data_IF_443562737952
#
_entry.id   IF_443562737952
#
_cell.length_a   1.000
_cell.length_b   1.000
_cell.length_c   1.000
_cell.angle_alpha   90.00
_cell.angle_beta   90.00
_cell.angle_gamma   90.00
#
_symmetry.space_group_name_H-M   'P 1'
#
loop_
_entity.id
_entity.type
_entity.pdbx_description
1 polymer ?
#
# COMPACT_ATOMS: atom_id res chain seq x y z
N UNK A 1 53.68 -76.57 10.22
CA UNK A 1 52.37 -76.89 9.90
C UNK A 1 51.57 -75.73 10.46
N UNK A 2 50.92 -75.06 9.51
CA UNK A 2 50.59 -73.95 10.39
C UNK A 2 49.22 -73.36 9.90
N UNK A 3 48.16 -73.77 10.73
CA UNK A 3 47.00 -73.04 10.48
C UNK A 3 46.46 -71.67 10.68
N UNK A 4 46.13 -70.78 9.87
CA UNK A 4 46.04 -69.70 9.31
C UNK A 4 44.45 -69.51 9.85
N UNK A 5 44.38 -68.91 10.73
CA UNK A 5 42.38 -68.58 10.86
C UNK A 5 42.30 -67.21 10.10
N UNK A 6 41.45 -67.05 9.00
CA UNK A 6 40.99 -66.04 8.75
C UNK A 6 39.89 -65.15 10.17
N UNK A 7 39.66 -64.04 10.38
CA UNK A 7 38.82 -63.06 10.79
C UNK A 7 38.31 -63.00 9.93
N UNK A 8 36.48 -62.90 9.64
CA UNK A 8 35.71 -62.04 9.12
C UNK A 8 35.68 -60.57 9.70
N UNK A 9 35.38 -59.70 8.96
CA UNK A 9 35.41 -58.18 9.27
C UNK A 9 33.66 -57.84 8.86
N UNK A 10 32.86 -57.73 9.74
CA UNK A 10 31.90 -57.06 9.14
C UNK A 10 31.51 -55.79 9.30
N UNK A 11 30.99 -54.82 8.22
CA UNK A 11 31.71 -53.88 7.54
C UNK A 11 29.57 -53.24 8.24
N UNK A 12 29.26 -52.77 9.41
CA UNK A 12 27.95 -51.98 9.51
C UNK A 12 27.88 -50.70 8.76
N UNK A 13 27.50 -50.61 7.06
CA UNK A 13 27.06 -49.13 6.75
C UNK A 13 25.78 -48.68 7.30
N UNK A 14 26.59 -47.94 8.32
CA UNK A 14 25.32 -46.92 8.54
C UNK A 14 24.78 -45.67 7.79
N UNK A 15 23.77 -45.48 7.60
CA UNK A 15 22.77 -44.95 6.66
C UNK A 15 22.35 -44.03 7.05
N UNK A 16 23.42 -42.72 6.65
CA UNK A 16 23.62 -41.56 7.57
C UNK A 16 21.73 -40.85 6.69
N UNK A 17 21.31 -40.64 7.40
CA UNK A 17 19.82 -39.48 6.82
C UNK A 17 20.23 -38.01 7.00
N UNK A 18 20.83 -37.74 5.85
CA UNK A 18 20.78 -35.98 5.89
C UNK A 18 19.57 -35.34 5.61
N UNK A 19 19.25 -34.79 7.18
CA UNK A 19 18.23 -34.22 7.03
C UNK A 19 18.45 -32.51 6.42
N UNK A 20 18.46 -32.39 5.10
CA UNK A 20 18.68 -30.88 4.69
C UNK A 20 17.69 -30.16 5.35
N UNK A 21 17.91 -29.45 6.24
CA UNK A 21 16.89 -28.30 7.04
C UNK A 21 17.28 -27.23 5.68
N UNK A 22 15.98 -26.69 4.99
CA UNK A 22 15.71 -25.99 4.15
C UNK A 22 15.44 -25.05 5.06
N UNK A 23 16.08 -23.64 5.98
CA UNK A 23 15.84 -22.42 6.45
C UNK A 23 15.93 -21.66 5.14
N UNK A 24 14.43 -21.57 5.16
CA UNK A 24 14.14 -20.56 4.05
C UNK A 24 14.78 -19.25 4.76
N UNK A 25 15.42 -18.75 4.09
CA UNK A 25 16.00 -17.20 4.52
C UNK A 25 14.80 -16.47 4.09
N UNK A 26 14.25 -15.88 5.27
CA UNK A 26 13.08 -14.89 5.40
C UNK A 26 14.28 -13.77 5.13
N UNK A 27 14.13 -12.31 4.67
CA UNK A 27 15.41 -11.34 4.91
C UNK A 27 14.93 -10.88 6.25
N UNK A 28 16.47 -11.16 7.41
CA UNK A 28 16.25 -10.23 8.42
C UNK A 28 16.09 -8.15 8.15
N UNK A 29 15.48 -8.12 8.86
CA UNK A 29 14.94 -6.47 8.70
C UNK A 29 16.42 -5.72 9.24
N UNK A 30 16.93 -5.25 8.63
CA UNK A 30 18.27 -4.07 8.67
C UNK A 30 17.72 -2.91 9.52
N UNK A 31 16.69 -2.63 9.28
CA UNK A 31 16.32 -1.03 9.65
C UNK A 31 14.93 -1.40 10.95
N UNK A 32 15.67 -0.41 11.86
CA UNK A 32 14.77 -0.97 12.96
C UNK A 32 13.57 0.57 12.59
N UNK A 33 12.71 -0.04 13.16
CA UNK A 33 10.77 1.23 12.84
C UNK A 33 11.45 1.70 14.25
N UNK A 34 11.54 3.04 14.22
CA UNK A 34 11.30 4.11 16.09
C UNK A 34 10.16 4.13 16.40
N UNK A 35 9.43 3.13 16.88
CA UNK A 35 8.32 3.32 17.16
C UNK A 35 8.17 2.89 18.75
N UNK A 36 6.76 3.40 19.67
CA UNK A 36 6.60 2.31 20.86
C UNK A 36 6.09 0.67 20.62
N UNK A 37 6.77 0.08 21.60
CA UNK A 37 6.78 -1.73 21.44
C UNK A 37 5.28 -1.78 21.42
N UNK A 38 4.72 -2.71 20.90
CA UNK A 38 3.53 -3.46 20.49
C UNK A 38 3.55 -4.45 21.77
N UNK A 39 2.53 -4.01 22.48
CA UNK A 39 1.56 -5.10 23.32
C UNK A 39 1.15 -6.32 22.81
N UNK A 40 1.65 -7.40 23.42
CA UNK A 40 1.51 -9.17 22.70
C UNK A 40 0.10 -8.63 23.71
N UNK A 41 -1.20 -8.51 22.62
CA UNK A 41 -2.58 -8.90 24.06
C UNK A 41 -3.56 -8.59 22.09
N UNK A 42 -4.38 -9.12 22.36
CA UNK A 42 -5.64 -8.79 21.43
C UNK A 42 -6.26 -7.50 22.32
N UNK A 43 -6.62 -6.31 21.10
CA UNK A 43 -7.56 -5.41 21.60
C UNK A 43 -8.87 -6.35 22.33
N UNK A 44 -9.42 -5.23 23.20
CA UNK A 44 -10.93 -5.80 23.97
C UNK A 44 -12.18 -5.78 22.70
N UNK A 45 -13.04 -6.94 23.42
CA UNK A 45 -14.09 -7.55 22.53
C UNK A 45 -15.14 -6.21 22.02
N UNK A 46 -15.08 -5.06 22.90
CA UNK A 46 -15.52 -4.18 22.17
C UNK A 46 -15.31 -3.16 21.17
N UNK A 47 -14.09 -2.84 21.53
CA UNK A 47 -13.26 -2.23 20.33
C UNK A 47 -13.05 -3.39 19.14
N UNK A 48 -12.47 -4.30 19.32
CA UNK A 48 -12.84 -5.32 18.25
C UNK A 48 -14.44 -5.12 17.34
N UNK A 49 -15.46 -5.35 18.14
CA UNK A 49 -16.56 -5.64 17.45
C UNK A 49 -16.78 -3.75 16.68
N UNK A 50 -16.68 -2.85 17.60
CA UNK A 50 -16.56 -1.66 16.60
C UNK A 50 -16.02 -1.44 15.63
N UNK A 51 -14.48 -1.89 15.45
CA UNK A 51 -14.11 -1.82 14.30
C UNK A 51 -14.75 -2.85 12.68
N UNK A 52 -15.03 -3.99 13.66
CA UNK A 52 -15.61 -5.07 12.70
C UNK A 52 -17.28 -4.31 12.28
N UNK A 53 -18.04 -3.68 12.83
CA UNK A 53 -18.80 -3.26 12.28
C UNK A 53 -18.18 -2.16 11.33
N UNK A 54 -17.60 -1.21 11.61
CA UNK A 54 -17.00 -0.11 10.65
C UNK A 54 -16.60 -0.88 9.49
N UNK A 55 -15.56 -1.62 9.71
CA UNK A 55 -15.26 -2.51 7.93
C UNK A 55 -17.02 -3.44 7.03
N UNK A 56 -17.35 -3.76 8.42
CA UNK A 56 -18.58 -4.31 7.27
C UNK A 56 -20.02 -3.22 6.91
N UNK A 57 -19.87 -2.30 7.18
CA UNK A 57 -20.56 -1.36 6.73
C UNK A 57 -19.86 -0.58 5.41
N UNK A 58 -18.05 -0.42 5.21
CA UNK A 58 -17.85 0.19 4.03
C UNK A 58 -17.91 -0.90 3.10
N UNK A 59 -17.86 -2.48 3.66
CA UNK A 59 -17.81 -3.51 2.83
C UNK A 59 -19.56 -3.37 1.88
N UNK A 60 -20.73 -3.23 2.66
CA UNK A 60 -22.15 -3.45 1.91
C UNK A 60 -21.78 -1.91 1.28
N UNK A 61 -21.42 -0.47 1.18
CA UNK A 61 -21.12 0.39 0.83
C UNK A 61 -20.07 0.37 -0.65
N UNK A 62 -19.27 -0.29 -0.09
CA UNK A 62 -18.76 -0.57 -1.90
C UNK A 62 -19.53 -2.03 -2.77
N UNK A 63 -19.77 -2.62 -2.26
CA UNK A 63 -20.04 -4.13 -2.68
C UNK A 63 -19.17 -4.59 -2.59
N UNK A 64 -17.97 -4.80 -1.79
CA UNK A 64 -17.28 -5.30 -1.83
C UNK A 64 -17.63 -6.86 -1.03
N UNK A 65 -16.88 -8.17 -1.28
CA UNK A 65 -17.52 -9.37 -0.59
C UNK A 65 -16.42 -9.77 0.37
N UNK A 66 -15.46 -8.98 0.59
CA UNK A 66 -13.94 -9.34 1.55
C UNK A 66 -13.33 -8.36 1.89
N UNK A 67 -12.74 -8.39 2.82
CA UNK A 67 -11.83 -7.26 3.54
C UNK A 67 -10.68 -7.87 4.26
N UNK A 68 -9.58 -7.56 4.25
CA UNK A 68 -8.32 -7.21 5.17
C UNK A 68 -7.93 -6.37 6.00
N UNK A 69 -7.74 -5.97 7.50
CA UNK A 69 -7.76 -5.21 8.54
C UNK A 69 -6.61 -5.95 9.17
N UNK A 70 -6.07 -4.91 9.15
CA UNK A 70 -4.82 -4.99 10.27
C UNK A 70 -4.80 -3.33 11.48
N UNK A 71 -5.30 -3.75 12.83
CA UNK A 71 -4.92 -2.55 13.65
C UNK A 71 -4.20 -2.85 14.88
N UNK A 72 -3.27 -2.04 14.83
CA UNK A 72 -2.15 -2.43 15.91
C UNK A 72 -2.15 -1.16 17.02
N UNK A 73 -2.18 -1.45 18.15
CA UNK A 73 -2.39 -0.10 19.38
C UNK A 73 -1.31 -0.37 20.25
N UNK A 74 -0.21 0.13 20.27
CA UNK A 74 0.96 -0.64 20.97
C UNK A 74 0.92 -0.50 22.76
N UNK A 75 -0.37 0.53 23.14
CA UNK A 75 -0.78 0.51 24.53
C UNK A 75 -1.81 -0.48 24.74
N UNK A 76 -2.63 -0.90 24.17
CA UNK A 76 -3.86 -1.96 24.01
C UNK A 76 -3.90 -3.01 23.55
N UNK A 77 -3.49 -3.64 22.44
CA UNK A 77 -2.85 -4.97 21.65
C UNK A 77 -3.12 -4.57 20.11
N UNK A 78 -3.52 -6.15 19.62
CA UNK A 78 -3.80 -5.91 18.27
C UNK A 78 -4.97 -6.77 17.62
N UNK A 79 -5.68 -6.40 16.10
CA UNK A 79 -6.32 -7.08 15.81
C UNK A 79 -6.61 -6.97 14.23
N UNK A 80 -5.52 -8.45 13.75
CA UNK A 80 -5.64 -8.29 12.67
C UNK A 80 -6.67 -9.94 12.05
N UNK A 81 -7.42 -9.43 10.93
CA UNK A 81 -8.63 -10.10 10.98
C UNK A 81 -8.77 -10.31 9.19
N UNK A 82 -9.42 -11.32 8.46
CA UNK A 82 -9.89 -11.45 7.40
C UNK A 82 -11.83 -10.96 7.44
N UNK A 83 -12.54 -10.84 6.46
CA UNK A 83 -13.85 -10.54 7.09
C UNK A 83 -14.42 -10.98 5.60
N UNK A 84 -15.45 -11.58 5.51
CA UNK A 84 -16.63 -11.62 4.28
C UNK A 84 -16.25 -13.00 3.51
N UNK A 85 -16.08 -12.99 2.41
CA UNK A 85 -15.70 -14.28 1.82
C UNK A 85 -14.64 -13.47 -0.03
N UNK A 86 -14.36 -14.79 -0.08
CA UNK A 86 -13.29 -14.67 -1.52
C UNK A 86 -14.25 -13.33 -2.61
N UNK A 87 -15.41 -13.79 -2.98
CA UNK A 87 -16.30 -13.52 -3.53
C UNK A 87 -17.97 -14.22 -3.60
N UNK A 88 -18.52 -13.91 -4.26
CA UNK A 88 -20.32 -14.22 -3.97
C UNK A 88 -20.03 -15.65 -3.84
N UNK A 89 -20.43 -16.29 -2.36
CA UNK A 89 -20.55 -17.81 -2.31
C UNK A 89 -19.01 -18.27 -2.26
N UNK A 90 -17.70 -17.26 -2.16
CA UNK A 90 -16.71 -18.15 -2.02
C UNK A 90 -16.33 -18.33 -1.21
N UNK A 91 -14.72 -18.65 -0.31
CA UNK A 91 -14.35 -19.56 0.61
C UNK A 91 -13.98 -18.06 1.51
N UNK A 92 -14.10 -18.06 3.07
CA UNK A 92 -13.76 -16.95 3.91
C UNK A 92 -12.58 -16.65 3.48
N UNK A 93 -12.28 -15.48 3.76
CA UNK A 93 -11.23 -14.29 3.65
C UNK A 93 -10.29 -14.25 4.87
N UNK A 94 -9.58 -14.67 4.54
CA UNK A 94 -8.22 -15.17 5.36
C UNK A 94 -7.51 -13.47 5.77
N UNK A 95 -6.52 -13.42 6.86
CA UNK A 95 -5.56 -12.45 6.73
C UNK A 95 -4.13 -12.59 6.45
N UNK A 96 -3.99 -13.64 5.84
CA UNK A 96 -2.43 -14.17 5.44
C UNK A 96 -2.40 -13.97 3.51
N UNK A 97 -3.75 -13.91 3.46
CA UNK A 97 -3.89 -13.55 1.74
C UNK A 97 -3.36 -12.11 1.12
N UNK A 98 -2.46 -12.34 0.07
CA UNK A 98 -1.72 -11.24 -0.78
C UNK A 98 -3.12 -10.53 -1.53
N UNK A 99 -2.71 -8.86 -1.85
CA UNK A 99 -3.15 -8.21 -2.20
C UNK A 99 -2.18 -7.17 -2.94
N UNK A 100 -3.31 -6.13 -4.08
CA UNK A 100 -2.05 -5.05 -4.90
C UNK A 100 -2.11 -4.00 -3.77
N UNK A 101 -1.36 -3.02 -3.61
CA UNK A 101 -1.05 -2.31 -2.27
C UNK A 101 -2.05 -0.73 -2.81
N UNK A 102 -1.99 -0.91 -4.37
CA UNK A 102 -2.56 0.82 -4.84
C UNK A 102 -1.82 1.43 -4.92
N UNK A 103 -1.87 2.85 -4.48
CA UNK A 103 -1.29 3.67 -3.79
C UNK A 103 -0.30 4.10 -3.27
N UNK A 104 -0.52 3.16 -2.36
CA UNK A 104 1.04 2.45 -1.38
C UNK A 104 2.29 2.53 -1.90
N UNK A 105 2.09 1.99 -3.48
CA UNK A 105 3.46 2.03 -3.70
C UNK A 105 4.16 3.69 -4.79
N UNK A 106 2.89 4.27 -4.32
CA UNK A 106 3.74 5.82 -4.65
C UNK A 106 4.87 6.13 -3.82
N UNK A 107 4.20 5.97 -2.25
CA UNK A 107 4.87 6.44 -1.08
C UNK A 107 6.35 5.37 -1.81
N UNK A 108 6.11 4.07 -1.67
CA UNK A 108 7.64 3.14 -1.67
C UNK A 108 8.60 3.59 -2.76
N UNK A 109 7.92 4.24 -3.71
CA UNK A 109 8.91 4.90 -5.53
C UNK A 109 9.48 5.88 -5.19
N UNK A 110 8.81 6.92 -4.00
CA UNK A 110 9.21 8.19 -3.57
C UNK A 110 10.30 7.88 -2.56
N UNK A 111 10.28 6.94 -1.31
CA UNK A 111 11.15 6.15 -1.14
C UNK A 111 12.77 5.66 -1.03
N UNK A 112 12.31 5.13 -2.79
CA UNK A 112 13.43 4.87 -3.39
C UNK A 112 14.81 6.26 -3.59
N UNK A 113 13.60 7.12 -4.42
CA UNK A 113 14.35 8.73 -5.46
C UNK A 113 14.72 8.86 -3.48
N UNK A 114 14.37 9.01 -2.58
CA UNK A 114 15.27 9.71 -1.38
C UNK A 114 16.12 8.91 -0.74
N UNK A 115 16.16 7.67 -1.16
CA UNK A 115 17.11 6.62 -1.20
C UNK A 115 18.69 7.14 -1.89
N UNK A 116 17.93 7.07 -3.21
CA UNK A 116 18.96 7.87 -4.29
C UNK A 116 19.41 9.20 -3.79
N UNK A 117 18.78 9.83 -3.65
CA UNK A 117 19.47 10.84 -3.39
C UNK A 117 19.96 11.05 -2.24
N UNK A 118 20.07 10.39 -1.20
CA UNK A 118 20.87 10.31 -0.16
C UNK A 118 22.09 9.77 -0.56
N UNK A 119 22.49 8.42 -1.42
CA UNK A 119 23.54 7.98 -1.85
C UNK A 119 24.41 9.24 -2.89
N UNK A 120 23.74 10.48 -3.03
CA UNK A 120 24.47 11.35 -3.97
C UNK A 120 23.94 10.45 -5.68
N UNK A 121 23.21 9.61 -6.24
CA UNK A 121 22.88 8.98 -7.43
C UNK A 121 22.51 10.01 -7.96
N UNK A 122 21.23 10.76 -7.99
CA UNK A 122 20.46 12.16 -8.23
C UNK A 122 20.28 13.01 -7.04
N UNK A 123 19.67 14.12 -7.55
CA UNK A 123 19.28 14.94 -6.39
C UNK A 123 17.79 15.45 -6.44
N UNK A 124 17.13 15.41 -5.71
CA UNK A 124 15.54 15.66 -5.73
C UNK A 124 14.92 17.13 -6.44
N UNK A 125 16.23 18.36 -5.86
CA UNK A 125 15.95 19.23 -7.11
C UNK A 125 16.68 19.23 -8.46
N UNK A 126 16.55 17.76 -8.95
CA UNK A 126 17.09 17.89 -10.82
C UNK A 126 16.06 17.66 -11.29
N UNK A 127 16.35 18.60 -12.56
CA UNK A 127 14.82 18.22 -13.66
C UNK A 127 14.51 17.33 -14.01
N UNK A 128 13.12 17.03 -13.76
CA UNK A 128 12.90 15.39 -14.81
C UNK A 128 13.75 15.28 -16.00
N UNK A 129 13.77 16.26 -16.82
CA UNK A 129 14.43 16.08 -18.29
C UNK A 129 15.74 15.44 -18.28
N UNK A 130 17.10 15.59 -16.84
CA UNK A 130 18.13 15.09 -16.93
C UNK A 130 17.89 13.71 -17.22
N UNK A 131 17.04 12.70 -16.91
CA UNK A 131 16.87 11.69 -16.04
C UNK A 131 15.86 10.87 -17.58
N UNK A 132 15.09 11.96 -17.96
CA UNK A 132 13.65 10.72 -18.79
C UNK A 132 14.05 11.68 -20.39
N UNK A 133 14.31 11.04 -21.01
CA UNK A 133 14.44 11.87 -22.36
C UNK A 133 13.14 11.81 -22.95
N UNK A 134 12.95 12.70 -23.90
CA UNK A 134 11.62 13.12 -24.51
C UNK A 134 10.86 13.48 -23.92
N UNK A 135 10.99 14.65 -23.04
CA UNK A 135 10.02 15.49 -21.98
C UNK A 135 9.89 17.35 -22.21
N UNK A 136 10.19 17.37 -23.97
CA UNK A 136 10.41 18.71 -23.95
C UNK A 136 9.34 20.27 -23.10
N UNK A 137 9.46 21.15 -22.67
CA UNK A 137 8.92 21.95 -21.90
C UNK A 137 8.59 21.23 -20.68
N UNK A 138 9.00 20.69 -20.03
CA UNK A 138 8.87 20.25 -18.65
C UNK A 138 10.30 20.10 -17.92
N UNK A 139 11.02 21.12 -18.25
CA UNK A 139 12.49 21.24 -17.95
C UNK A 139 11.99 22.11 -16.20
N UNK A 140 11.06 22.59 -16.00
CA UNK A 140 10.54 23.12 -14.67
C UNK A 140 10.12 21.91 -13.45
N UNK A 141 10.08 21.44 -14.07
CA UNK A 141 9.50 19.69 -13.21
C UNK A 141 10.90 19.47 -12.24
N UNK A 142 10.97 19.11 -11.40
CA UNK A 142 11.76 18.35 -10.64
C UNK A 142 11.22 17.29 -9.67
N UNK A 143 12.36 16.50 -9.46
CA UNK A 143 11.83 15.04 -9.30
C UNK A 143 11.35 15.13 -7.72
N UNK A 144 11.61 16.29 -6.85
CA UNK A 144 11.00 16.44 -5.81
C UNK A 144 9.21 16.43 -5.87
N UNK A 145 9.05 17.28 -7.12
CA UNK A 145 7.45 17.82 -7.66
C UNK A 145 6.69 16.95 -7.79
N UNK A 146 7.75 15.85 -8.21
CA UNK A 146 6.86 14.79 -8.45
C UNK A 146 5.94 14.13 -7.13
N UNK A 147 7.02 13.77 -6.22
CA UNK A 147 6.45 12.87 -5.14
C UNK A 147 5.68 14.01 -4.16
N UNK A 148 6.36 15.32 -3.96
CA UNK A 148 5.20 16.27 -3.73
C UNK A 148 4.05 16.65 -4.13
N UNK A 149 3.61 16.10 -4.87
CA UNK A 149 2.20 15.92 -6.01
C UNK A 149 2.04 17.27 -6.88
N UNK A 150 3.37 18.75 -7.05
CA UNK A 150 3.48 19.39 -7.63
C UNK A 150 3.68 19.86 -8.88
N UNK A 151 3.43 18.77 -9.17
CA UNK A 151 4.48 19.03 -10.77
C UNK A 151 3.11 19.66 -12.04
N UNK A 152 1.97 19.52 -11.58
CA UNK A 152 0.56 19.84 -12.71
C UNK A 152 0.45 19.11 -13.81
N UNK A 153 1.39 17.86 -13.73
CA UNK A 153 0.89 17.04 -14.80
C UNK A 153 -0.64 16.40 -14.63
N UNK A 154 -1.35 16.24 -15.74
CA UNK A 154 -2.12 15.24 -15.71
C UNK A 154 -2.00 14.14 -15.47
N UNK A 155 -2.61 12.58 -14.49
CA UNK A 155 -2.73 11.21 -14.76
C UNK A 155 -3.31 10.71 -15.99
N UNK A 156 -2.25 9.39 -17.01
CA UNK A 156 -2.56 8.71 -17.77
C UNK A 156 -3.98 8.01 -17.47
N UNK A 157 -3.82 7.65 -15.89
CA UNK A 157 -4.73 6.63 -15.58
C UNK A 157 -6.01 7.05 -15.60
N UNK A 158 -6.43 8.28 -15.69
CA UNK A 158 -8.00 8.84 -15.86
C UNK A 158 -8.24 8.82 -17.57
N UNK A 159 -6.99 8.97 -18.08
CA UNK A 159 -7.41 8.61 -19.84
C UNK A 159 -7.90 6.77 -20.62
N UNK A 160 -7.33 6.18 -19.47
CA UNK A 160 -6.57 5.03 -19.66
C UNK A 160 -7.91 3.89 -18.81
N UNK A 161 -8.37 4.43 -17.71
CA UNK A 161 -9.23 3.02 -17.19
C UNK A 161 -9.69 2.41 -17.37
N UNK A 162 -10.95 2.61 -18.56
CA UNK A 162 -11.38 1.92 -19.37
C UNK A 162 -10.92 1.12 -20.66
N UNK A 163 -9.70 1.39 -20.52
CA UNK A 163 -8.77 0.97 -21.87
C UNK A 163 -8.15 -0.71 -20.84
N UNK A 164 -7.60 -0.45 -19.58
CA UNK A 164 -7.17 -1.32 -18.62
C UNK A 164 -8.09 -2.21 -18.47
N UNK A 165 -9.53 -2.31 -18.03
CA UNK A 165 -10.77 -2.74 -17.90
C UNK A 165 -10.93 -4.24 -18.69
N UNK A 166 -10.86 -3.72 -20.18
CA UNK A 166 -10.70 -4.63 -21.49
C UNK A 166 -10.05 -4.95 -21.94
N UNK A 167 -8.23 -4.68 -21.08
CA UNK A 167 -7.30 -5.50 -21.58
C UNK A 167 -5.98 -6.01 -20.18
N UNK A 168 -6.77 -6.66 -19.60
CA UNK A 168 -6.80 -6.98 -18.45
C UNK A 168 -4.87 -7.67 -18.38
N UNK A 169 -4.66 -8.61 -19.61
CA UNK A 169 -3.58 -9.38 -19.71
C UNK A 169 -2.52 -8.20 -20.41
N UNK A 170 -2.77 -7.22 -20.52
CA UNK A 170 -1.68 -6.36 -21.66
C UNK A 170 -0.83 -6.04 -20.68
N UNK A 171 0.48 -6.32 -20.90
CA UNK A 171 2.07 -5.73 -20.61
C UNK A 171 2.13 -3.86 -20.88
N UNK A 172 1.58 -2.85 -20.69
CA UNK A 172 1.88 -1.67 -20.83
C UNK A 172 3.45 -1.35 -20.52
N UNK A 173 3.53 -0.55 -21.38
CA UNK A 173 5.40 0.03 -21.62
C UNK A 173 4.97 1.39 -20.85
N UNK A 174 6.05 1.11 -19.47
CA UNK A 174 6.12 2.68 -18.92
C UNK A 174 6.47 3.90 -19.98
N UNK A 175 6.98 4.06 -21.30
CA UNK A 175 6.66 5.30 -22.37
C UNK A 175 5.62 5.55 -22.93
N UNK A 176 4.87 4.41 -23.34
CA UNK A 176 3.37 4.33 -23.59
C UNK A 176 2.50 5.33 -22.64
N UNK A 177 2.26 4.51 -21.11
CA UNK A 177 1.70 5.54 -20.01
C UNK A 177 1.90 6.95 -20.25
N UNK A 178 3.57 7.24 -20.19
CA UNK A 178 3.84 8.51 -19.82
C UNK A 178 3.39 9.53 -21.08
N UNK A 179 3.60 8.87 -22.26
CA UNK A 179 2.77 9.96 -23.67
C UNK A 179 1.73 10.55 -23.51
N UNK A 180 0.66 9.43 -23.35
CA UNK A 180 -0.89 9.55 -22.20
C UNK A 180 -0.46 10.37 -21.08
N UNK A 181 -0.28 10.59 -20.33
CA UNK A 181 0.10 11.45 -18.95
C UNK A 181 0.47 12.62 -19.78
N UNK A 182 1.29 12.98 -20.50
CA UNK A 182 2.12 14.42 -20.90
C UNK A 182 1.07 14.87 -22.41
N UNK A 183 0.20 13.98 -22.91
CA UNK A 183 -0.87 14.30 -23.77
C UNK A 183 -2.21 15.00 -22.76
N UNK A 184 -2.03 14.74 -21.79
CA UNK A 184 -3.10 15.46 -21.17
C UNK A 184 -2.92 17.07 -20.94
N UNK A 185 -3.64 17.62 -20.48
CA UNK A 185 -3.62 19.12 -20.03
C UNK A 185 -2.70 19.10 -18.94
N UNK A 186 -1.87 20.35 -17.88
CA UNK A 186 -1.19 20.60 -17.18
C UNK A 186 -2.44 20.91 -16.16
N UNK A 187 -2.66 20.43 -14.96
CA UNK A 187 -3.64 20.97 -14.13
C UNK A 187 -3.60 22.36 -13.38
N UNK A 188 -2.35 22.40 -12.94
CA UNK A 188 -1.74 23.84 -12.51
C UNK A 188 -0.28 23.50 -12.82
N UNK A 189 0.35 24.86 -12.80
CA UNK A 189 1.70 25.42 -12.69
C UNK A 189 2.68 24.18 -11.48
N UNK A 190 3.76 23.97 -12.00
CA UNK A 190 4.84 23.44 -11.23
C UNK A 190 5.24 24.19 -9.97
N UNK A 191 5.09 23.60 -8.79
CA UNK A 191 5.26 24.18 -7.80
C UNK A 191 4.08 24.79 -7.27
N UNK A 192 2.85 25.14 -7.47
CA UNK A 192 1.78 25.74 -7.31
C UNK A 192 0.79 25.32 -6.18
N UNK A 193 0.31 23.45 -6.56
CA UNK A 193 -0.97 23.32 -5.45
C UNK A 193 -0.25 21.73 -5.65
N UNK A 194 -0.92 21.39 -4.69
CA UNK A 194 -0.71 19.21 -4.83
C UNK A 194 -2.20 19.15 -5.78
N UNK A 195 -1.39 18.14 -6.28
CA UNK A 195 -2.48 17.34 -7.99
C UNK A 195 -2.06 16.28 -7.89
N UNK A 196 -2.81 15.00 -7.52
CA UNK A 196 -2.28 13.74 -7.78
C UNK A 196 -2.33 13.42 -8.70
N UNK A 197 -1.20 12.39 -9.52
CA UNK A 197 -1.18 11.90 -10.88
C UNK A 197 -0.31 10.58 -10.56
N UNK A 198 -0.59 10.01 -10.90
CA UNK A 198 -0.10 8.79 -11.88
C UNK A 198 1.09 8.90 -12.17
N UNK A 199 1.39 9.92 -13.74
CA UNK A 199 2.51 10.11 -14.34
C UNK A 199 3.39 10.24 -13.09
N UNK A 200 3.00 11.15 -12.00
CA UNK A 200 4.42 11.26 -11.52
C UNK A 200 5.24 10.63 -10.94
N UNK A 201 4.65 9.62 -10.56
CA UNK A 201 5.04 8.62 -9.94
C UNK A 201 6.00 7.48 -10.85
N UNK A 202 5.30 7.44 -12.42
CA UNK A 202 5.65 6.82 -13.52
C UNK A 202 7.13 7.67 -13.85
N UNK A 203 7.11 8.80 -13.85
CA UNK A 203 8.39 9.47 -14.23
C UNK A 203 9.44 8.96 -13.12
N UNK A 204 9.03 9.24 -11.55
CA UNK A 204 9.98 9.01 -10.73
C UNK A 204 10.66 7.92 -11.14
N UNK A 205 9.66 6.60 -11.03
CA UNK A 205 9.76 5.22 -11.41
C UNK A 205 11.14 5.20 -12.56
N UNK A 206 11.25 5.91 -13.84
CA UNK A 206 11.64 6.27 -14.79
C UNK A 206 13.19 6.78 -14.47
N UNK A 207 13.02 7.75 -13.64
CA UNK A 207 14.22 8.65 -13.15
C UNK A 207 14.85 7.80 -12.25
N UNK A 208 14.63 6.91 -11.26
CA UNK A 208 15.48 5.91 -10.55
C UNK A 208 15.57 4.64 -11.21
N UNK A 209 14.98 4.33 -12.03
CA UNK A 209 15.75 3.02 -12.90
C UNK A 209 17.20 3.38 -13.86
N UNK A 210 16.75 4.86 -14.25
CA UNK A 210 18.13 5.49 -14.94
C UNK A 210 19.29 5.75 -14.32
N UNK A 211 18.87 6.76 -13.45
CA UNK A 211 19.48 7.31 -12.56
C UNK A 211 20.93 6.28 -11.81
N UNK A 212 20.12 4.56 -11.23
CA UNK A 212 20.77 3.16 -10.69
C UNK A 212 21.21 2.60 -11.88
N UNK A 213 20.18 2.21 -12.96
CA UNK A 213 20.71 1.23 -13.58
C UNK A 213 19.93 -0.20 -13.48
N UNK A 214 18.88 0.55 -11.99
CA UNK A 214 18.55 -1.27 -11.77
C UNK A 214 16.96 -0.91 -12.05
N UNK A 215 16.53 -2.01 -12.46
CA UNK A 215 15.17 -1.86 -12.11
C UNK A 215 14.03 -1.27 -10.95
N UNK A 216 12.99 -0.80 -10.99
CA UNK A 216 12.50 -0.61 -9.96
C UNK A 216 11.54 -1.17 -9.71
N UNK A 217 11.38 -2.60 -9.51
CA UNK A 217 11.54 -4.11 -8.64
C UNK A 217 12.33 -4.40 -7.91
N UNK A 218 13.57 -4.26 -8.42
CA UNK A 218 15.08 -4.61 -7.41
C UNK A 218 15.28 -3.25 -6.46
N UNK A 219 14.84 -2.20 -7.05
CA UNK A 219 15.29 -0.54 -6.47
C UNK A 219 14.11 -0.85 -4.76
N UNK A 220 13.21 -1.04 -5.03
CA UNK A 220 12.17 -1.55 -4.18
C UNK A 220 12.41 -2.86 -3.36
N UNK A 221 12.65 -3.88 -3.79
CA UNK A 221 13.10 -4.63 -2.78
C UNK A 221 14.38 -4.69 -2.28
N UNK A 222 15.32 -3.91 -2.80
CA UNK A 222 16.70 -3.46 -1.98
C UNK A 222 16.38 -2.16 -0.90
N UNK A 223 15.82 -1.23 -1.15
CA UNK A 223 15.77 0.17 -0.28
C UNK A 223 14.31 0.51 0.75
N UNK A 224 13.27 -1.09 -0.12
CA UNK A 224 11.93 -0.81 1.02
C UNK A 224 11.73 -1.90 1.55
N UNK A 225 11.37 -2.87 0.72
CA UNK A 225 10.91 -4.32 1.16
C UNK A 225 12.20 -5.23 2.31
N UNK A 226 13.42 -5.49 1.60
CA UNK A 226 14.32 -5.71 2.17
C UNK A 226 14.75 -5.09 3.65
N UNK A 227 15.61 -4.18 4.25
CA UNK A 227 15.70 -2.91 4.88
C UNK A 227 14.47 -3.23 5.81
N UNK A 228 12.78 -3.17 5.60
CA UNK A 228 12.07 -3.53 6.85
C UNK A 228 12.03 -5.31 6.74
N UNK A 229 12.26 -6.21 6.32
CA UNK A 229 11.80 -8.16 6.15
C UNK A 229 10.41 -7.61 5.95
N UNK A 230 10.28 -7.50 4.87
CA UNK A 230 8.57 -7.42 4.13
C UNK A 230 8.79 -7.92 3.02
N UNK A 231 8.38 -9.67 3.54
CA UNK A 231 8.90 -10.65 2.48
C UNK A 231 7.65 -10.94 1.32
N UNK A 232 6.13 -10.11 1.53
CA UNK A 232 5.15 -10.65 0.86
C UNK A 232 5.05 -9.12 -0.34
N UNK A 233 6.01 -8.20 0.44
CA UNK A 233 5.87 -7.16 -0.66
C UNK A 233 6.72 -6.97 -1.69
N UNK A 234 6.40 -6.62 -2.76
CA UNK A 234 7.06 -6.71 -4.20
C UNK A 234 6.64 -5.34 -4.95
N UNK A 235 7.42 -5.00 -6.36
CA UNK A 235 7.01 -4.71 -7.33
C UNK A 235 7.08 -5.96 -8.47
N UNK A 236 5.92 -6.72 -8.81
CA UNK A 236 5.79 -7.98 -9.78
C UNK A 236 6.30 -7.65 -11.36
N UNK A 237 6.57 -8.53 -11.81
CA UNK A 237 6.98 -8.45 -13.60
C UNK A 237 5.34 -7.89 -14.20
N UNK A 238 5.66 -7.33 -15.58
CA UNK A 238 4.41 -7.11 -15.86
C UNK A 238 3.93 -7.76 -16.71
N UNK A 239 4.31 -9.24 -16.13
CA UNK A 239 2.73 -10.40 -17.00
C UNK A 239 1.63 -10.13 -15.88
N UNK A 240 0.70 -10.37 -16.51
CA UNK A 240 -0.81 -11.24 -15.82
C UNK A 240 -0.46 -11.45 -14.89
N UNK A 241 -0.74 -11.62 -13.34
CA UNK A 241 -0.92 -12.41 -12.68
C UNK A 241 -1.58 -11.91 -11.71
N UNK A 242 -1.86 -13.14 -10.79
CA UNK A 242 -2.31 -12.79 -9.08
C UNK A 242 -1.36 -12.04 -8.10
N UNK A 243 -1.96 -11.47 -7.30
CA UNK A 243 -1.39 -10.44 -6.58
C UNK A 243 -0.43 -11.51 -5.37
N UNK A 244 -0.48 -12.71 -5.26
CA UNK A 244 0.40 -13.48 -4.38
C UNK A 244 -0.32 -15.11 -4.74
N UNK A 245 0.30 -16.15 -4.47
CA UNK A 245 0.04 -17.88 -4.62
C UNK A 245 -1.23 -17.93 -3.75
N UNK A 246 -1.91 -17.29 -2.96
CA UNK A 246 -2.66 -17.27 -2.10
C UNK A 246 -3.52 -15.95 -2.18
N UNK A 247 -3.88 -15.17 -3.06
CA UNK A 247 -4.53 -13.68 -3.42
C UNK A 247 -5.82 -13.85 -2.74
N UNK A 248 -6.23 -12.66 -1.99
CA UNK A 248 -7.57 -11.92 -1.94
C UNK A 248 -7.85 -11.44 -3.19
N UNK A 249 -8.84 -12.30 -3.53
CA UNK A 249 -9.54 -11.80 -4.76
C UNK A 249 -10.05 -11.04 -5.06
N UNK A 250 -9.84 -9.94 -5.85
CA UNK A 250 -10.01 -8.70 -6.29
C UNK A 250 -11.65 -8.58 -7.34
N UNK A 251 -11.92 -7.79 -7.11
CA UNK A 251 -12.98 -7.26 -7.96
C UNK A 251 -13.53 -6.07 -8.27
N UNK A 252 -14.66 -5.55 -9.28
CA UNK A 252 -14.87 -4.30 -9.53
C UNK A 252 -16.68 -4.49 -10.02
N UNK A 253 -17.83 -3.75 -9.81
CA UNK A 253 -19.02 -3.56 -10.36
C UNK A 253 -18.49 -2.23 -11.03
N UNK A 254 -19.77 -2.72 -12.07
CA UNK A 254 -19.87 -1.53 -13.06
C UNK A 254 -20.81 -0.89 -12.96
N UNK A 255 -21.21 0.40 -13.62
CA UNK A 255 -21.83 1.36 -13.57
C UNK A 255 -22.99 0.48 -14.65
N UNK A 256 -24.41 0.48 -13.98
CA UNK A 256 -25.38 0.38 -15.39
C UNK A 256 -25.58 1.24 -15.70
N UNK A 257 -26.38 1.07 -17.60
CA UNK A 257 -26.34 2.32 -17.89
C UNK A 257 -27.79 2.87 -17.60
N UNK A 258 -29.16 1.92 -17.05
CA UNK A 258 -30.04 2.11 -16.42
C UNK A 258 -29.89 3.22 -15.01
N UNK A 259 -28.76 3.14 -14.39
CA UNK A 259 -28.64 3.54 -13.02
C UNK A 259 -28.09 2.83 -12.29
N UNK A 260 -27.12 2.73 -10.94
CA UNK A 260 -26.86 1.78 -10.25
C UNK A 260 -25.94 1.41 -10.87
N UNK A 261 -25.22 0.10 -9.84
CA UNK A 261 -24.17 -0.56 -9.88
C UNK A 261 -24.40 -2.07 -9.61
N UNK A 262 -23.44 -2.85 -10.22
CA UNK A 262 -23.41 -4.33 -10.17
C UNK A 262 -22.81 -4.85 -9.03
N UNK A 263 -23.75 -4.61 -7.95
CA UNK A 263 -23.49 -4.95 -6.44
C UNK A 263 -23.00 -6.68 -6.43
N UNK A 264 -24.38 -7.39 -6.87
CA UNK A 264 -24.18 -8.74 -6.81
C UNK A 264 -23.52 -9.65 -7.38
N UNK A 265 -22.98 -8.66 -8.46
CA UNK A 265 -22.31 -9.62 -9.45
C UNK A 265 -20.92 -9.05 -10.38
N UNK A 266 -20.21 -8.40 -9.23
CA UNK A 266 -19.05 -7.91 -9.91
C UNK A 266 -18.20 -8.20 -10.82
N UNK A 267 -17.26 -7.94 -11.42
CA UNK A 267 -16.35 -8.84 -12.09
C UNK A 267 -15.15 -9.22 -11.54
N UNK A 268 -15.04 -10.29 -11.76
CA UNK A 268 -13.29 -10.77 -11.18
C UNK A 268 -12.04 -10.23 -12.07
N UNK A 269 -11.55 -9.24 -11.22
CA UNK A 269 -10.02 -8.91 -11.98
C UNK A 269 -8.72 -8.91 -10.89
N UNK A 270 -8.94 -10.04 -10.55
CA UNK A 270 -7.94 -10.73 -9.62
C UNK A 270 -6.61 -10.82 -10.91
N UNK A 271 -6.85 -11.17 -11.84
CA UNK A 271 -5.67 -11.90 -12.48
C UNK A 271 -5.59 -10.69 -13.51
N UNK A 272 -4.72 -9.69 -13.23
CA UNK A 272 -4.10 -8.74 -14.29
C UNK A 272 -2.80 -8.44 -14.39
N UNK A 273 -2.03 -7.70 -15.40
CA UNK A 273 -0.95 -6.84 -15.20
C UNK A 273 -0.84 -5.99 -14.79
N UNK A 274 0.10 -6.09 -13.70
CA UNK A 274 0.43 -4.52 -12.79
C UNK A 274 1.26 -3.65 -13.55
N UNK A 275 1.74 -3.79 -14.44
CA UNK A 275 2.51 -3.02 -15.82
C UNK A 275 1.51 -1.45 -15.59
N UNK A 276 0.51 -1.74 -15.32
CA UNK A 276 -0.63 -0.46 -15.35
C UNK A 276 -0.25 0.69 -14.58
N UNK A 277 -0.36 -0.08 -13.65
CA UNK A 277 -0.16 0.66 -11.93
C UNK A 277 1.51 1.11 -11.80
N UNK A 278 2.10 -0.06 -11.96
CA UNK A 278 3.86 0.15 -12.45
C UNK A 278 4.33 0.64 -11.06
N UNK A 279 4.69 2.02 -11.09
CA UNK A 279 5.61 2.99 -10.13
C UNK A 279 4.88 3.92 -9.16
N UNK A 280 3.51 3.75 -9.26
CA UNK A 280 2.02 4.46 -9.04
C UNK A 280 1.35 3.48 -8.00
N UNK A 281 1.18 2.57 -8.77
CA UNK A 281 0.13 1.39 -7.76
C UNK A 281 0.20 -0.30 -8.51
N UNK A 282 1.09 -0.44 -8.37
CA UNK A 282 1.97 -1.88 -8.88
C UNK A 282 2.03 -2.94 -8.17
N UNK A 283 2.52 -2.50 -6.97
CA UNK A 283 3.35 -2.80 -5.54
C UNK A 283 2.21 -4.41 -5.03
N UNK A 284 2.87 -5.36 -5.04
CA UNK A 284 1.52 -6.28 -4.38
C UNK A 284 2.33 -6.44 -2.73
N UNK A 285 1.31 -7.02 -1.59
CA UNK A 285 1.42 -6.76 -0.49
C UNK A 285 0.77 -7.66 0.49
N UNK A 286 1.18 -8.21 1.86
CA UNK A 286 -0.33 -8.80 2.71
C UNK A 286 -0.55 -7.27 3.80
N UNK A 287 -1.67 -7.76 4.63
CA UNK A 287 -1.37 -6.21 5.79
C UNK A 287 -0.40 -6.66 6.31
N UNK A 288 0.10 -7.71 7.39
CA UNK A 288 0.71 -7.33 8.26
C UNK A 288 2.75 -6.41 7.65
N UNK A 289 2.54 -6.64 6.08
CA UNK A 289 3.87 -6.17 5.49
C UNK A 289 3.67 -5.05 5.31
N UNK A 290 2.04 -4.43 5.03
CA UNK A 290 1.45 -3.13 4.92
C UNK A 290 1.34 -2.21 6.24
N UNK A 291 0.66 -2.95 7.17
CA UNK A 291 1.03 -2.37 8.43
C UNK A 291 2.59 -2.12 8.78
N UNK A 292 3.68 -2.76 8.49
CA UNK A 292 5.33 -2.63 9.01
C UNK A 292 5.73 -1.45 8.39
N UNK A 293 5.22 -1.49 7.22
CA UNK A 293 5.92 -0.11 5.71
C UNK A 293 5.32 0.88 6.35
N UNK A 294 3.87 1.26 6.24
CA UNK A 294 3.38 2.49 7.02
C UNK A 294 3.88 2.85 8.21
N UNK A 295 4.55 2.05 9.37
CA UNK A 295 4.85 2.42 10.33
C UNK A 295 6.24 3.11 10.17
N UNK A 296 6.86 2.41 9.37
CA UNK A 296 8.19 2.61 8.62
C UNK A 296 7.63 4.25 7.71
N UNK A 297 6.91 4.52 6.90
CA UNK A 297 6.78 5.89 6.28
C UNK A 297 6.29 6.53 7.66
N UNK A 298 5.53 6.49 8.30
CA UNK A 298 4.95 7.58 9.64
C UNK A 298 6.27 7.93 10.01
N UNK A 299 7.25 7.03 10.37
CA UNK A 299 8.37 7.87 11.51
C UNK A 299 9.39 7.90 10.57
N UNK A 300 9.51 8.07 9.00
CA UNK A 300 10.67 8.40 8.10
C UNK A 300 11.81 6.96 8.80
N UNK A 301 11.59 5.87 8.75
CA UNK A 301 12.85 5.01 9.26
C UNK A 301 13.50 4.65 7.93
N UNK A 302 12.75 5.00 6.85
CA UNK A 302 13.57 4.70 5.45
C UNK A 302 14.32 6.00 4.92
N UNK A 303 14.19 7.47 5.43
CA UNK A 303 14.37 8.49 5.27
C UNK A 303 15.87 8.48 5.55
N UNK A 304 16.94 9.44 4.99
CA UNK A 304 18.30 10.04 5.45
C UNK A 304 18.09 10.84 6.77
N UNK A 305 19.02 10.38 7.18
CA UNK A 305 18.68 11.39 8.21
C UNK A 305 19.11 13.01 8.17
N UNK A 306 17.86 13.71 9.25
CA UNK A 306 17.16 15.26 8.66
C UNK A 306 16.46 15.76 7.87
N UNK A 307 16.35 14.37 7.11
CA UNK A 307 15.06 14.40 6.05
C UNK A 307 13.40 14.47 6.56
N UNK A 308 13.13 15.68 6.30
CA UNK A 308 11.75 15.83 6.83
C UNK A 308 10.77 15.47 5.64
N UNK A 309 9.93 14.42 5.49
CA UNK A 309 9.22 14.70 4.11
C UNK A 309 7.81 15.64 4.22
N UNK A 310 7.28 16.06 5.35
CA UNK A 310 6.46 17.21 5.70
C UNK A 310 6.96 18.45 6.17
N UNK A 311 7.94 18.62 5.77
CA UNK A 311 8.73 20.13 6.14
C UNK A 311 8.10 21.04 5.10
N UNK A 312 7.13 20.68 4.48
CA UNK A 312 6.05 21.63 3.54
C UNK A 312 4.96 21.57 3.07
N UNK A 313 4.44 20.82 4.17
CA UNK A 313 2.81 19.55 3.54
C UNK A 313 2.19 21.29 2.79
N UNK A 314 1.84 20.80 1.89
CA UNK A 314 0.40 21.19 0.90
C UNK A 314 -0.91 20.39 1.39
N UNK A 315 -2.12 21.65 1.37
CA UNK A 315 -3.38 21.42 1.70
C UNK A 315 -3.81 20.45 0.10
N UNK A 316 -4.46 19.31 0.47
CA UNK A 316 -4.82 18.35 -0.56
C UNK A 316 -5.83 18.84 -1.62
N UNK A 317 -6.63 19.53 -1.17
CA UNK A 317 -7.49 20.83 -1.74
C UNK A 317 -8.61 21.83 -1.14
N UNK A 318 -8.90 22.61 -1.70
CA UNK A 318 -9.46 24.28 -0.72
C UNK A 318 -10.63 23.40 -0.45
N UNK A 319 -11.15 22.72 -0.65
CA UNK A 319 -12.30 21.79 0.08
C UNK A 319 -12.11 21.21 1.30
N UNK A 320 -11.01 20.81 0.81
CA UNK A 320 -10.64 19.52 2.12
C UNK A 320 -10.73 20.42 3.78
N UNK A 321 -10.58 19.71 4.84
CA UNK A 321 -10.12 20.29 6.25
C UNK A 321 -8.39 20.57 6.13
N UNK A 322 -8.17 21.68 6.76
CA UNK A 322 -7.07 22.01 7.13
C UNK A 322 -5.65 20.98 7.72
N UNK A 323 -6.48 19.76 8.47
CA UNK A 323 -5.95 18.97 8.85
C UNK A 323 -4.78 17.40 7.73
N UNK A 324 -5.75 17.76 6.42
CA UNK A 324 -5.72 16.79 5.67
C UNK A 324 -4.22 17.47 4.37
N UNK A 325 -3.18 16.99 4.26
CA UNK A 325 -2.16 17.80 3.48
C UNK A 325 -1.29 16.11 2.81
N UNK A 326 -1.03 16.64 2.05
CA UNK A 326 -0.26 15.97 1.02
C UNK A 326 1.44 16.00 1.21
N UNK A 327 2.65 15.57 1.19
CA UNK A 327 3.74 15.43 0.62
C UNK A 327 4.57 14.30 0.20
N UNK A 328 6.02 14.63 -0.11
CA UNK A 328 6.65 13.45 -0.50
C UNK A 328 5.87 11.74 -0.55
N UNK A 329 4.73 11.53 -1.69
CA UNK A 329 4.14 10.58 -1.74
C UNK A 329 3.34 10.21 -0.70
N UNK A 330 3.34 11.05 0.27
CA UNK A 330 2.24 10.52 1.31
C UNK A 330 1.42 11.57 1.66
N UNK A 331 0.14 11.03 2.45
CA UNK A 331 -0.78 12.19 2.91
C UNK A 331 -0.45 12.11 4.79
N UNK A 332 -0.89 13.73 5.38
CA UNK A 332 -1.06 13.50 6.82
C UNK A 332 -2.49 14.28 6.96
N UNK A 333 -3.06 13.25 7.51
CA UNK A 333 -4.05 13.52 8.36
C UNK A 333 -4.42 13.44 9.85
N UNK A 334 -4.29 14.89 10.96
CA UNK A 334 -3.99 14.90 12.06
C UNK A 334 -2.77 14.33 12.14
N UNK A 335 -2.12 13.28 13.40
CA UNK A 335 -1.24 12.90 13.27
C UNK A 335 -0.33 11.99 13.09
N UNK A 336 -1.63 11.39 11.86
CA UNK A 336 -1.64 10.32 10.90
C UNK A 336 -0.88 10.58 10.17
N UNK A 337 0.07 9.62 9.92
CA UNK A 337 0.67 9.57 8.19
C UNK A 337 0.94 8.32 7.19
N UNK A 338 0.05 8.64 5.96
CA UNK A 338 0.04 7.15 4.95
C UNK A 338 -0.25 7.40 3.93
N UNK A 339 -1.07 6.09 3.18
CA UNK A 339 -1.29 6.51 1.67
C UNK A 339 -2.35 5.85 2.01
N UNK A 340 -3.68 5.82 0.91
CA UNK A 340 -4.76 5.46 0.46
C UNK A 340 -4.92 5.35 -1.04
N UNK A 341 -5.55 4.83 -1.91
CA UNK A 341 -6.29 4.85 -3.55
C UNK A 341 -6.49 3.69 -3.65
N UNK A 342 -6.85 3.28 -4.97
CA UNK A 342 -7.79 2.25 -5.92
C UNK A 342 -6.57 1.96 -6.79
N UNK A 343 -6.51 0.75 -6.72
CA UNK A 343 -6.14 -0.56 -8.00
C UNK A 343 -7.32 -1.22 -8.57
N UNK A 344 -7.36 -1.61 -9.80
CA UNK A 344 -8.38 -2.39 -10.24
C UNK A 344 -8.42 -3.80 -9.48
N UNK A 345 -8.91 -3.83 -8.72
CA UNK A 345 -9.66 -5.02 -7.81
C UNK A 345 -9.99 -4.79 -6.23
N UNK A 346 -9.13 -3.17 -5.74
CA UNK A 346 -8.56 -3.32 -4.46
C UNK A 346 -8.84 -1.84 -4.31
N UNK A 347 -9.54 -1.29 -3.09
CA UNK A 347 -9.34 -0.32 -2.37
C UNK A 347 -8.53 -0.15 -1.11
N UNK A 348 -7.27 0.18 -0.68
CA UNK A 348 -6.30 0.72 0.45
C UNK A 348 -6.23 1.62 0.86
N UNK A 349 -6.29 1.23 2.43
CA UNK A 349 -5.56 2.63 3.11
C UNK A 349 -5.08 2.21 3.99
N UNK A 350 -3.93 2.65 4.70
CA UNK A 350 -3.22 2.20 5.40
C UNK A 350 -2.61 3.69 6.47
N UNK A 351 -2.87 3.92 7.06
CA UNK A 351 -2.03 5.34 8.07
C UNK A 351 -1.41 4.72 9.40
N UNK A 352 -0.29 5.18 9.57
CA UNK A 352 0.18 5.70 10.95
C UNK A 352 0.68 6.66 12.08
N UNK A 353 0.53 6.23 13.25
CA UNK A 353 1.02 7.66 14.39
C UNK A 353 2.64 7.53 14.28
N UNK A 354 3.07 8.31 14.07
CA UNK A 354 4.76 8.27 14.41
C UNK A 354 5.07 8.10 15.98
N UNK A 355 4.05 9.42 16.95
CA UNK A 355 4.37 9.33 18.42
C UNK A 355 4.02 8.17 19.05
N UNK A 356 2.92 7.75 18.48
CA UNK A 356 2.30 6.58 19.41
C UNK A 356 2.11 5.44 19.07
N UNK A 357 2.85 5.20 17.66
CA UNK A 357 3.02 3.69 16.90
C UNK A 357 1.81 3.09 16.45
N UNK A 358 0.64 4.01 16.63
CA UNK A 358 -0.62 3.23 15.98
C UNK A 358 -0.86 3.23 14.42
N UNK A 359 -0.94 1.79 13.91
CA UNK A 359 -1.22 1.74 13.09
C UNK A 359 -2.26 1.04 12.65
N UNK A 360 -3.29 1.26 11.39
CA UNK A 360 -4.15 0.99 11.24
C UNK A 360 -3.98 0.59 9.34
N UNK A 361 -4.27 -0.67 8.73
CA UNK A 361 -4.21 -0.88 7.52
C UNK A 361 -5.87 -2.11 7.10
N UNK A 362 -6.32 -1.39 6.13
CA UNK A 362 -7.13 -2.29 5.42
C UNK A 362 -7.20 -2.32 4.17
N UNK A 363 -7.51 -3.62 3.06
CA UNK A 363 -7.92 -3.54 2.18
C UNK A 363 -9.70 -3.48 1.77
N UNK A 364 -10.46 -3.26 0.95
CA UNK A 364 -11.88 -3.82 0.27
C UNK A 364 -11.68 -4.46 -1.15
N UNK A 365 -11.58 -5.36 -1.53
CA UNK A 365 -11.54 -6.18 -2.41
C UNK A 365 -12.50 -6.04 -3.74
N UNK A 366 -13.09 -4.38 -3.53
CA UNK A 366 -13.75 -4.44 -4.90
C UNK A 366 -13.47 -2.47 -5.12
N UNK A 367 -12.91 -2.47 -6.26
CA UNK A 367 -12.32 -1.06 -6.75
C UNK A 367 -13.34 -0.13 -7.05
N UNK A 368 -14.36 -0.91 -6.68
CA UNK A 368 -15.94 0.53 -7.29
C UNK A 368 -15.91 1.27 -6.34
N UNK A 369 -16.37 2.50 -6.69
CA UNK A 369 -16.88 3.69 -5.71
C UNK A 369 -15.93 5.00 -6.06
N UNK A 370 -16.27 5.72 -4.43
CA UNK A 370 -15.34 7.03 -4.56
C UNK A 370 -13.67 6.28 -3.77
N UNK A 371 -12.75 6.79 -4.45
CA UNK A 371 -11.40 6.52 -4.08
C UNK A 371 -11.03 7.15 -2.42
N UNK A 372 -11.80 8.13 -2.03
CA UNK A 372 -11.90 8.54 -0.39
C UNK A 372 -12.11 7.48 0.50
N UNK A 373 -13.38 6.85 0.10
CA UNK A 373 -13.99 5.41 1.17
C UNK A 373 -12.33 4.69 1.51
N UNK A 374 -11.61 4.88 0.99
CA UNK A 374 -10.35 3.60 1.75
C UNK A 374 -10.07 4.88 2.82
N UNK A 375 -9.64 5.98 2.79
CA UNK A 375 -8.98 7.05 3.54
C UNK A 375 -10.34 6.92 4.76
N UNK A 376 -11.37 7.30 4.56
CA UNK A 376 -12.19 7.56 5.39
C UNK A 376 -12.61 6.01 6.42
N UNK A 377 -12.50 4.51 5.56
CA UNK A 377 -12.95 3.89 6.30
C UNK A 377 -11.59 3.55 7.75
N UNK A 378 -10.27 3.81 7.11
CA UNK A 378 -8.90 4.05 7.61
C UNK A 378 -8.75 4.78 8.73
N UNK A 379 -9.72 6.03 8.90
CA UNK A 379 -9.80 7.02 9.70
C UNK A 379 -11.00 6.69 10.72
N UNK A 380 -11.90 5.87 10.19
CA UNK A 380 -12.81 5.61 10.87
C UNK A 380 -12.34 4.48 12.29
N UNK A 381 -11.54 3.43 11.13
CA UNK A 381 -11.26 2.57 12.52
C UNK A 381 -9.81 3.29 13.68
N UNK A 382 -9.18 4.13 12.79
CA UNK A 382 -8.48 4.74 13.83
C UNK A 382 -8.45 5.78 15.17
N UNK A 383 -9.73 6.38 14.53
CA UNK A 383 -10.84 7.39 15.31
C UNK A 383 -11.66 6.02 16.74
N UNK A 384 -11.34 4.85 15.97
CA UNK A 384 -11.49 4.17 16.98
C UNK A 384 -10.53 3.29 18.10
N UNK A 385 -10.20 3.12 17.29
CA UNK A 385 -8.38 2.62 17.82
C UNK A 385 -8.02 3.03 18.97
N UNK A 386 -7.76 4.58 18.51
CA UNK A 386 -7.34 5.89 19.69
C UNK A 386 -8.05 5.74 20.82
N UNK A 387 -9.32 5.18 20.93
CA UNK A 387 -9.91 4.94 22.10
C UNK A 387 -9.44 3.47 22.72
N UNK A 388 -9.35 3.00 22.62
CA UNK A 388 -8.82 1.41 22.89
C UNK A 388 -8.20 1.45 24.23
N UNK A 389 -8.87 1.00 25.53
CA UNK A 389 -8.54 1.03 26.80
C UNK A 389 -7.06 0.11 26.80
N UNK A 390 -6.06 1.08 27.29
CA UNK A 390 -4.89 0.74 27.85
C UNK A 390 -4.69 -0.77 28.40
N UNK A 391 -4.10 -1.53 28.51
CA UNK A 391 -3.75 -2.80 28.90
C UNK A 391 -3.14 -2.90 30.43
N UNK A 392 -2.87 -3.87 30.65
CA UNK A 392 -2.34 -3.56 32.35
C UNK A 392 -1.13 -3.09 32.44
N UNK A 393 -0.67 -2.48 33.33
CA UNK A 393 0.45 -1.46 33.13
C UNK A 393 1.05 -0.93 31.68
N UNK A 394 0.00 -0.17 31.18
CA UNK A 394 0.40 0.56 29.98
C UNK A 394 -0.71 1.59 29.96
N UNK A 395 -0.25 2.75 29.00
CA UNK A 395 -1.13 4.42 29.83
C UNK A 395 -1.16 4.73 28.34
N UNK A 396 -2.73 4.84 27.90
CA UNK A 396 -3.40 5.51 26.67
C UNK A 396 -2.56 6.89 26.57
N UNK A 397 -2.49 7.04 25.14
CA UNK A 397 -2.24 8.35 24.84
C UNK A 397 -2.87 9.72 24.99
N UNK A 398 -2.85 10.64 25.48
CA UNK A 398 -4.21 11.56 25.33
C UNK A 398 -4.29 12.44 24.07
N UNK A 399 -4.07 11.58 22.98
CA UNK A 399 -4.38 12.39 21.65
C UNK A 399 -5.14 11.93 21.26
N UNK A 400 -6.29 13.33 20.69
CA UNK A 400 -7.11 13.22 19.78
C UNK A 400 -7.16 13.28 18.40
N UNK A 401 -7.46 12.35 17.39
CA UNK A 401 -8.01 12.83 16.12
C UNK A 401 -8.75 13.92 15.59
N UNK A 402 -8.27 14.83 14.61
CA UNK A 402 -9.70 16.23 14.54
C UNK A 402 -10.92 15.57 13.52
N UNK A 403 -11.27 14.61 14.35
CA UNK A 403 -12.36 13.59 13.54
C UNK A 403 -12.88 12.79 14.51
N UNK A 404 -14.15 12.48 14.09
CA UNK A 404 -14.70 11.53 14.82
C UNK A 404 -15.29 9.48 14.04
N UNK A 405 -15.18 8.98 14.09
CA UNK A 405 -15.62 7.39 14.14
C UNK A 405 -16.83 7.95 12.84
N UNK A 406 -18.01 8.11 13.26
CA UNK A 406 -19.10 8.83 12.99
C UNK A 406 -19.10 9.57 11.41
N UNK A 407 -18.44 10.79 11.94
CA UNK A 407 -18.43 11.74 10.41
C UNK A 407 -17.57 11.03 9.37
N UNK A 408 -16.32 9.61 9.84
CA UNK A 408 -15.71 9.04 8.72
C UNK A 408 -17.22 8.23 8.06
N UNK A 409 -17.65 7.28 8.91
CA UNK A 409 -18.97 6.37 8.50
C UNK A 409 -20.00 7.45 7.70
N UNK A 410 -19.97 8.25 8.11
CA UNK A 410 -21.15 9.39 7.13
C UNK A 410 -20.65 9.67 5.65
N UNK A 411 -19.36 10.06 5.40
CA UNK A 411 -18.52 10.32 4.34
C UNK A 411 -18.72 8.76 3.77
N UNK A 412 -18.83 7.37 4.07
CA UNK A 412 -18.67 6.32 3.41
C UNK A 412 -19.99 5.93 2.90
N UNK A 413 -21.49 6.08 3.90
CA UNK A 413 -22.16 5.45 3.57
C UNK A 413 -22.79 6.86 2.50
N UNK A 414 -22.70 8.10 2.91
CA UNK A 414 -22.78 9.19 1.70
C UNK A 414 -22.47 8.62 0.07
N UNK A 415 -21.36 8.11 0.04
CA UNK A 415 -20.65 7.93 -1.10
C UNK A 415 -21.18 6.62 -1.28
N UNK A 416 -22.11 5.31 -0.88
CA UNK A 416 -21.72 4.30 -1.25
C UNK A 416 -22.61 4.12 -3.09
N UNK A 417 -22.32 3.03 -3.56
CA UNK A 417 -22.63 2.54 -4.59
C UNK A 417 -23.87 1.40 -4.35
N UNK A 418 -23.44 0.96 -3.02
CA UNK A 418 -24.64 -0.48 -2.81
C UNK A 418 -25.24 0.23 -1.71
N UNK A 419 -26.35 -0.94 -1.39
CA UNK A 419 -27.06 -0.71 -0.43
C UNK A 419 -26.56 -0.87 0.94
N UNK A 420 -26.56 -0.28 1.88
CA UNK A 420 -26.22 -0.65 3.19
C UNK A 420 -27.16 -0.77 4.17
N UNK A 421 -26.83 -2.22 4.56
CA UNK A 421 -28.50 -2.25 5.65
C UNK A 421 -28.34 -1.27 6.97
N UNK A 422 -29.84 -0.63 6.80
CA UNK A 422 -30.13 -0.06 8.10
C UNK A 422 -29.66 -1.03 8.92
N UNK A 423 -29.21 -0.14 10.33
CA UNK A 423 -28.70 -1.04 11.34
C UNK A 423 -29.90 -0.77 12.43
#
# INVERSE_FOLDING_TARGET
>A
MGTWRRSAAVAIAGAGVLAVILSGCTPEATVSVDVPAQVDAPLADQTVTELRDAVTTAMAATGSTGAIVGVWVPWSGTWVSGLGTQGPGGAEVTADLGFRAADVTSAMTCDVLYGLASDGTLKLDDSVTSWVSNLPGYEDITLRMLCDGTSGLGSYSSVLNGVELNNPDRAWNARELLAYGISSPRRNAPGASFSDSDTNYLIAGLAAERASGESLSDLIRERVAGPLGLSATALPAPAAAAPSSSPLEGFRSQQIPEGGWTCDQPQDVTVLSSSFGGAASGAVTNITDLGRYTQALASGSLLPDGTDRFASPLPVSADDPTWFTAAGGAYQAGSLIGQFGVTMGYMVGSFADPETGMAVSVVLNNSAGNPKTAAWLTWELAAIASKAPAASGQTAPEAGLPWTAQQMRDGIVGNAICTVPTS
#
